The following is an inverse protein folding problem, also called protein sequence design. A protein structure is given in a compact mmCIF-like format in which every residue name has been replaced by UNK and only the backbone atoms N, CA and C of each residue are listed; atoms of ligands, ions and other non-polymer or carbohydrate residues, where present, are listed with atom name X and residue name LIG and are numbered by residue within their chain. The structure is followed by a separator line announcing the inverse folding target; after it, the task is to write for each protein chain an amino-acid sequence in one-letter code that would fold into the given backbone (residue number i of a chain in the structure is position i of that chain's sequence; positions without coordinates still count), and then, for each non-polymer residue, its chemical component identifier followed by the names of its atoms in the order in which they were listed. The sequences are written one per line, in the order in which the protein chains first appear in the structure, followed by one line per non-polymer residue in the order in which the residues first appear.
data_IF_481519612682
#
_entry.id   IF_481519612682
#
_cell.length_a   1.000
_cell.length_b   1.000
_cell.length_c   1.000
_cell.angle_alpha   90.00
_cell.angle_beta   90.00
_cell.angle_gamma   90.00
#
_symmetry.space_group_name_H-M   'P 1'
#
loop_
_entity.id
_entity.type
_entity.pdbx_description
1 polymer ?
#
# COMPACT_ATOMS: atom_id res chain seq x y z
N UNK A 1 0.76 -2.89 -1.25
CA UNK A 1 0.25 -3.11 -2.50
C UNK A 1 -0.23 -1.92 -3.28
N UNK A 2 -1.13 -1.05 -2.71
CA UNK A 2 -2.15 0.23 -3.82
C UNK A 2 -0.91 1.34 -4.24
N UNK A 3 0.11 1.93 -3.19
CA UNK A 3 0.93 3.03 -3.12
C UNK A 3 1.89 2.33 -4.71
N UNK A 4 2.30 0.97 -4.51
CA UNK A 4 3.31 0.72 -5.17
C UNK A 4 2.87 0.71 -6.41
N UNK A 5 1.49 0.31 -6.86
CA UNK A 5 0.53 0.58 -8.16
C UNK A 5 0.52 1.95 -8.38
N UNK A 6 0.17 3.18 -7.85
CA UNK A 6 0.22 4.37 -8.34
C UNK A 6 1.74 4.92 -8.72
N UNK A 7 2.85 4.38 -7.96
CA UNK A 7 4.26 4.81 -8.23
C UNK A 7 4.32 3.96 -10.00
N UNK A 8 4.31 2.79 -10.22
CA UNK A 8 4.04 2.08 -11.17
C UNK A 8 3.49 2.89 -12.53
N UNK A 9 2.07 3.61 -12.48
CA UNK A 9 1.56 4.28 -13.30
C UNK A 9 2.43 4.99 -13.34
N UNK A 10 2.83 6.07 -12.57
CA UNK A 10 3.34 7.82 -12.69
C UNK A 10 4.38 7.45 -13.48
N UNK A 11 4.95 6.46 -13.33
CA UNK A 11 6.33 6.08 -14.27
C UNK A 11 5.79 5.63 -15.32
N UNK A 12 4.98 4.72 -15.68
CA UNK A 12 4.07 4.07 -16.95
C UNK A 12 3.82 5.29 -17.47
N UNK A 13 2.90 6.44 -17.30
CA UNK A 13 2.90 7.89 -17.62
C UNK A 13 3.81 8.60 -18.04
N UNK A 14 4.88 8.59 -18.10
CA UNK A 14 6.40 9.40 -18.18
C UNK A 14 7.18 8.78 -19.46
N UNK A 15 6.30 7.26 -19.64
CA UNK A 15 7.02 7.01 -20.76
C UNK A 15 7.74 5.84 -20.29
N UNK A 16 7.98 5.28 -19.25
CA UNK A 16 9.01 4.34 -18.73
C UNK A 16 7.86 2.60 -18.85
N UNK A 17 9.17 1.96 -19.22
CA UNK A 17 7.92 0.69 -18.91
C UNK A 17 8.37 0.05 -17.68
N UNK A 18 6.88 -0.47 -17.84
CA UNK A 18 6.90 -0.66 -15.92
C UNK A 18 6.17 -2.35 -15.70
N UNK A 19 7.09 -3.16 -15.16
CA UNK A 19 6.56 -4.33 -14.63
C UNK A 19 6.12 -4.15 -13.57
N UNK A 20 4.86 -4.94 -12.92
CA UNK A 20 4.21 -4.74 -11.65
C UNK A 20 4.16 -6.35 -11.47
N UNK A 21 4.88 -6.67 -10.35
CA UNK A 21 5.52 -8.36 -10.11
C UNK A 21 4.27 -8.46 -8.77
N UNK A 22 3.41 -9.02 -8.84
CA UNK A 22 2.87 -9.81 -7.26
C UNK A 22 2.32 -11.10 -7.35
N UNK A 23 1.64 -11.24 -6.60
CA UNK A 23 0.81 -12.74 -6.63
C UNK A 23 -0.65 -13.03 -7.34
N UNK A 24 -0.93 -13.98 -8.30
CA UNK A 24 -2.52 -14.11 -9.07
C UNK A 24 -3.45 -13.37 -8.15
N UNK A 25 -3.80 -13.43 -7.10
CA UNK A 25 -5.10 -12.96 -6.21
C UNK A 25 -4.97 -11.63 -6.05
N UNK A 26 -3.64 -11.00 -5.48
CA UNK A 26 -3.05 -9.55 -5.37
C UNK A 26 -3.41 -9.43 -6.93
N UNK A 27 -2.82 -9.46 -7.44
CA UNK A 27 -3.41 -8.56 -9.11
C UNK A 27 -4.55 -8.88 -9.73
N UNK A 28 -5.62 -9.53 -9.17
CA UNK A 28 -6.90 -9.75 -9.62
C UNK A 28 -7.73 -8.90 -8.45
N UNK A 29 -7.41 -8.56 -7.53
CA UNK A 29 -7.61 -7.42 -6.74
C UNK A 29 -7.50 -6.31 -7.10
N UNK A 30 -6.76 -5.58 -7.98
CA UNK A 30 -5.89 -4.63 -8.53
C UNK A 30 -7.42 -3.43 -8.94
N UNK A 31 -7.27 -2.48 -8.77
CA UNK A 31 -8.13 -1.16 -9.26
C UNK A 31 -8.25 -1.41 -10.59
N UNK A 32 -8.53 -0.84 -11.46
CA UNK A 32 -8.42 -1.07 -13.55
C UNK A 32 -7.36 0.28 -13.39
N UNK A 33 -6.61 0.30 -14.36
CA UNK A 33 -5.13 0.74 -14.28
C UNK A 33 -5.60 1.92 -15.43
N UNK A 34 -5.24 2.98 -15.41
CA UNK A 34 -4.85 4.44 -16.42
C UNK A 34 -3.83 4.31 -17.06
N UNK A 35 -2.61 3.82 -16.72
CA UNK A 35 -1.63 3.46 -17.62
C UNK A 35 -1.09 2.01 -18.14
N UNK A 36 -0.51 1.95 -19.01
CA UNK A 36 0.03 0.33 -19.58
C UNK A 36 1.05 0.15 -18.77
N UNK A 37 0.98 -1.13 -17.80
CA UNK A 37 1.72 -1.51 -16.29
C UNK A 37 2.03 -2.57 -17.08
N UNK A 38 2.60 -3.91 -17.01
CA UNK A 38 3.05 -5.15 -16.96
C UNK A 38 2.42 -5.57 -16.11
N UNK A 39 1.99 -6.76 -16.15
CA UNK A 39 1.36 -7.20 -14.49
C UNK A 39 2.01 -8.31 -15.00
N UNK A 40 3.10 -8.76 -14.07
CA UNK A 40 4.06 -10.30 -14.12
C UNK A 40 3.37 -10.77 -12.78
N UNK A 41 3.16 -11.84 -12.83
CA UNK A 41 2.54 -13.30 -12.03
C UNK A 41 3.56 -14.07 -11.04
N UNK A 42 3.82 -13.87 -10.22
CA UNK A 42 4.55 -15.25 -9.17
C UNK A 42 3.94 -15.87 -8.22
N UNK A 43 4.20 -17.15 -8.60
CA UNK A 43 2.96 -18.43 -7.70
C UNK A 43 3.72 -18.05 -6.16
N UNK A 44 3.00 -17.55 -5.47
CA UNK A 44 3.74 -17.88 -4.04
C UNK A 44 3.41 -19.31 -3.39
N UNK A 45 4.72 -20.03 -2.85
CA UNK A 45 4.98 -21.49 -3.25
C UNK A 45 4.08 -21.61 -1.94
N UNK A 46 3.90 -22.74 -1.82
CA UNK A 46 2.58 -23.25 -0.38
C UNK A 46 3.21 -24.38 0.28
N UNK A 47 3.61 -23.55 1.53
CA UNK A 47 3.87 -23.90 2.26
C UNK A 47 2.95 -24.65 3.90
N UNK A 48 3.52 -25.55 4.75
CA UNK A 48 2.59 -26.17 5.96
C UNK A 48 1.89 -25.00 6.89
N UNK A 49 0.38 -25.27 6.55
CA UNK A 49 -0.03 -24.76 7.46
C UNK A 49 -0.24 -23.16 7.07
N UNK A 50 -0.34 -22.96 6.28
CA UNK A 50 -0.96 -21.88 5.16
C UNK A 50 -1.82 -22.24 4.44
N UNK A 51 -3.26 -21.39 4.49
CA UNK A 51 -4.40 -21.71 4.35
C UNK A 51 -4.07 -21.40 2.32
N UNK A 52 -4.89 -22.71 1.63
CA UNK A 52 -4.59 -23.05 0.47
C UNK A 52 -5.22 -21.22 -0.01
N UNK A 53 -4.71 -20.61 -1.48
CA UNK A 53 -4.62 -19.47 -2.00
C UNK A 53 -4.34 -18.49 -1.39
N UNK A 54 -3.84 -18.40 0.04
CA UNK A 54 -3.23 -17.10 0.90
C UNK A 54 -2.36 -16.51 -0.01
N UNK A 55 -2.30 -15.35 0.01
CA UNK A 55 -0.95 -14.66 -0.85
C UNK A 55 -1.03 -13.45 -0.35
N UNK A 56 -2.01 -13.05 0.66
CA UNK A 56 -1.53 -11.33 1.42
C UNK A 56 -1.75 -11.98 2.67
N UNK A 57 -1.23 -10.53 3.96
CA UNK A 57 -1.79 -10.67 5.49
C UNK A 57 -3.51 -10.74 5.64
N UNK A 58 -4.05 -10.09 4.62
CA UNK A 58 -6.15 -10.32 4.74
C UNK A 58 -6.28 -11.66 4.54
N UNK A 59 -5.37 -13.03 3.69
CA UNK A 59 -6.15 -13.97 3.95
C UNK A 59 -6.10 -14.74 5.16
N UNK A 60 -4.89 -14.35 6.04
CA UNK A 60 -4.24 -15.18 7.06
C UNK A 60 -5.09 -14.14 8.24
N UNK A 61 -5.34 -15.51 9.75
CA UNK A 61 -5.83 -14.31 11.12
C UNK A 61 -4.09 -14.27 11.43
N UNK A 62 -4.17 -13.09 12.11
CA UNK A 62 -3.29 -11.93 12.67
C UNK A 62 -2.19 -13.23 13.35
N UNK A 63 -2.82 -14.00 14.02
CA UNK A 63 -1.78 -14.89 14.87
C UNK A 63 -1.37 -16.20 14.00
N UNK A 64 -2.09 -16.28 12.63
CA UNK A 64 -1.35 -17.10 11.62
C UNK A 64 0.09 -16.49 10.75
N UNK A 65 0.15 -15.86 10.47
CA UNK A 65 1.19 -14.74 9.34
C UNK A 65 2.46 -15.69 9.47
N UNK A 66 2.74 -16.43 10.69
CA UNK A 66 4.40 -17.42 10.32
C UNK A 66 4.48 -17.80 8.89
N UNK A 67 3.59 -19.09 8.78
CA UNK A 67 3.52 -19.18 7.39
C UNK A 67 3.40 -18.82 6.41
N UNK A 68 3.11 -17.55 6.34
CA UNK A 68 3.01 -16.70 5.22
C UNK A 68 4.49 -16.33 4.85
N UNK A 69 4.80 -15.82 5.90
CA UNK A 69 6.26 -15.26 5.85
C UNK A 69 7.00 -16.26 5.90
N UNK A 70 7.49 -18.11 6.18
CA UNK A 70 8.20 -18.48 5.33
C UNK A 70 7.66 -18.86 3.80
N UNK A 71 6.41 -18.87 3.31
CA UNK A 71 6.02 -18.48 2.10
C UNK A 71 6.84 -17.36 1.42
N UNK A 72 6.99 -16.83 1.65
CA UNK A 72 7.61 -15.34 1.52
C UNK A 72 9.31 -15.26 1.53
N UNK A 73 9.78 -16.37 2.22
CA UNK A 73 11.28 -16.79 2.06
C UNK A 73 11.62 -17.75 1.34
N UNK A 74 10.54 -18.66 0.79
CA UNK A 74 10.54 -19.58 -0.51
C UNK A 74 10.53 -18.97 -1.56
N UNK A 75 9.99 -17.97 -1.70
CA UNK A 75 9.56 -17.21 -2.93
C UNK A 75 10.97 -16.17 -3.69
N UNK A 76 12.06 -16.14 -2.69
CA UNK A 76 13.62 -15.77 -3.26
C UNK A 76 13.98 -16.27 -4.04
N UNK A 77 13.80 -17.55 -4.32
CA UNK A 77 13.95 -18.39 -5.79
C UNK A 77 13.69 -18.31 -7.24
N UNK A 78 12.18 -18.58 -6.79
CA UNK A 78 11.40 -18.09 -7.98
C UNK A 78 11.56 -16.48 -8.46
N UNK A 79 11.60 -15.53 -7.50
CA UNK A 79 11.91 -14.20 -8.22
C UNK A 79 13.66 -14.39 -8.85
N UNK A 80 14.64 -14.92 -7.80
CA UNK A 80 15.65 -15.10 -8.53
C UNK A 80 15.80 -15.17 -10.28
N UNK A 81 15.04 -16.69 -10.69
CA UNK A 81 15.00 -17.31 -11.69
C UNK A 81 14.21 -16.24 -12.39
N UNK A 82 13.10 -15.37 -12.17
CA UNK A 82 12.54 -14.30 -13.16
C UNK A 82 13.61 -13.29 -13.73
N UNK A 83 13.58 -12.88 -12.74
CA UNK A 83 14.77 -11.44 -12.74
C UNK A 83 15.82 -11.93 -13.18
N UNK A 84 16.45 -12.82 -13.41
CA UNK A 84 17.75 -13.68 -13.77
C UNK A 84 17.48 -13.78 -15.05
N UNK A 85 15.80 -14.36 -15.64
CA UNK A 85 15.68 -14.32 -17.53
C UNK A 85 14.77 -12.95 -17.93
N UNK A 86 14.68 -12.06 -16.84
CA UNK A 86 14.22 -10.59 -17.29
C UNK A 86 15.92 -9.99 -18.22
N UNK A 87 16.94 -10.18 -17.00
CA UNK A 87 18.51 -9.61 -17.18
C UNK A 87 18.99 -10.50 -18.51
N UNK A 88 18.29 -11.61 -19.06
CA UNK A 88 18.70 -12.32 -20.04
C UNK A 88 18.57 -11.71 -21.04
N UNK A 89 17.08 -11.20 -21.14
CA UNK A 89 16.50 -10.98 -22.85
C UNK A 89 16.80 -9.31 -23.30
N UNK A 90 18.12 -10.12 -24.24
CA UNK A 90 18.63 -9.02 -25.01
C UNK A 90 17.96 -8.43 -25.90
N UNK A 91 16.32 -9.20 -26.71
CA UNK A 91 15.93 -8.72 -27.27
C UNK A 91 14.76 -7.89 -26.61
N UNK A 92 14.41 -7.28 -25.74
CA UNK A 92 13.30 -6.11 -25.17
C UNK A 92 14.04 -4.94 -24.24
N UNK A 93 15.14 -5.22 -24.20
CA UNK A 93 16.59 -4.35 -24.00
C UNK A 93 16.29 -4.43 -22.30
N UNK A 94 17.33 -3.71 -21.35
CA UNK A 94 18.18 -3.94 -20.34
C UNK A 94 17.48 -3.55 -19.09
N UNK A 95 16.89 -4.29 -18.26
CA UNK A 95 16.57 -3.85 -16.71
C UNK A 95 17.33 -2.99 -16.39
N UNK A 96 16.70 -1.47 -16.10
CA UNK A 96 17.38 -0.67 -15.76
C UNK A 96 17.49 -0.55 -14.06
N UNK A 97 16.55 -0.90 -13.33
CA UNK A 97 15.88 -0.39 -12.01
C UNK A 97 15.38 -1.48 -11.64
N UNK A 98 15.11 -1.88 -10.36
CA UNK A 98 14.34 -2.68 -9.47
C UNK A 98 13.84 -2.07 -8.23
N UNK A 99 12.56 -2.25 -8.22
CA UNK A 99 12.12 -1.22 -6.35
C UNK A 99 11.34 -2.97 -5.98
N UNK A 100 11.88 -2.33 -4.84
CA UNK A 100 11.10 -3.72 -3.67
C UNK A 100 10.79 -3.55 -2.61
N UNK A 101 9.68 -4.07 -1.91
CA UNK A 101 8.77 -3.67 -0.44
C UNK A 101 10.82 -4.07 0.75
N UNK A 102 10.56 -3.07 1.54
CA UNK A 102 11.17 -3.04 2.93
C UNK A 102 11.09 -4.76 3.78
N UNK A 103 9.92 -5.08 3.41
CA UNK A 103 9.62 -6.19 4.12
C UNK A 103 10.33 -8.02 3.67
N UNK A 104 11.21 -7.67 2.04
CA UNK A 104 11.38 -8.67 1.83
C UNK A 104 13.13 -8.45 1.90
N UNK A 105 13.88 -8.92 2.92
CA UNK A 105 15.53 -8.50 3.34
C UNK A 105 16.13 -9.33 2.12
N UNK A 106 15.98 -10.47 1.31
CA UNK A 106 16.09 -11.41 0.45
C UNK A 106 16.13 -10.57 -0.40
N UNK A 107 15.07 -9.58 -0.88
CA UNK A 107 14.43 -9.35 -2.41
C UNK A 107 16.09 -7.76 -3.11
N UNK A 108 16.69 -6.76 -2.20
CA UNK A 108 17.30 -6.71 -3.09
C UNK A 108 18.86 -7.28 -3.24
N UNK A 109 19.16 -8.49 -2.73
CA UNK A 109 20.48 -9.49 -2.98
C UNK A 109 20.26 -9.70 -4.33
N UNK A 110 19.39 -9.97 -4.85
CA UNK A 110 19.29 -10.55 -6.11
C UNK A 110 19.43 -9.43 -7.48
N UNK A 111 18.73 -8.13 -7.71
CA UNK A 111 19.29 -7.07 -8.20
C UNK A 111 20.82 -6.95 -8.54
N UNK A 112 21.33 -7.16 -7.33
CA UNK A 112 23.06 -7.18 -6.82
C UNK A 112 23.85 -7.28 -7.46
N UNK A 113 23.04 -8.72 -7.52
CA UNK A 113 23.75 -10.23 -7.98
C UNK A 113 24.19 -9.84 -9.63
N UNK A 114 22.90 -9.24 -10.36
CA UNK A 114 22.79 -8.77 -11.58
C UNK A 114 23.89 -7.36 -12.16
N UNK A 115 23.90 -6.80 -11.01
CA UNK A 115 24.94 -5.17 -11.21
C UNK A 115 23.44 -4.35 -11.66
N UNK A 116 21.96 -4.59 -11.39
CA UNK A 116 21.15 -3.92 -11.77
C UNK A 116 20.70 -2.89 -10.34
N UNK A 117 20.68 -1.52 -10.61
CA UNK A 117 20.54 -0.72 -9.44
C UNK A 117 19.15 -1.02 -8.92
N UNK A 118 18.92 -0.95 -7.80
CA UNK A 118 17.54 -1.34 -6.62
C UNK A 118 17.22 0.06 -5.78
N UNK A 119 15.90 0.00 -5.89
CA UNK A 119 15.39 1.16 -4.47
C UNK A 119 14.57 0.24 -3.57
N UNK A 120 14.63 0.42 -2.49
CA UNK A 120 13.83 0.18 -1.51
C UNK A 120 12.50 1.07 -1.35
N UNK A 121 11.56 0.23 -1.03
CA UNK A 121 10.40 0.90 -1.15
C UNK A 121 9.45 0.83 0.56
N UNK A 122 9.65 1.90 1.03
CA UNK A 122 8.85 1.47 2.70
C UNK A 122 7.46 2.44 2.41
N UNK A 123 6.13 1.40 2.44
CA UNK A 123 5.18 2.44 2.98
C UNK A 123 4.34 2.80 4.22
N UNK A 124 5.92 3.15 5.07
CA UNK A 124 5.15 3.52 6.30
C UNK A 124 5.83 5.13 6.75
N UNK A 125 5.64 5.96 7.29
CA UNK A 125 6.04 7.15 7.88
C UNK A 125 7.40 7.12 8.06
N UNK A 126 8.28 8.21 7.03
CA UNK A 126 9.71 8.37 7.55
C UNK A 126 9.92 8.40 8.68
N UNK A 127 9.06 8.87 9.65
CA UNK A 127 9.59 8.75 11.10
C UNK A 127 10.34 7.06 11.87
N UNK A 128 8.85 5.91 11.02
CA UNK A 128 9.68 4.76 11.10
C UNK A 128 10.33 3.93 10.38
N UNK A 129 10.99 4.44 9.27
CA UNK A 129 12.10 4.25 8.22
C UNK A 129 13.43 4.73 9.34
N UNK A 130 13.38 5.93 9.77
CA UNK A 130 14.62 6.37 10.70
C UNK A 130 15.05 5.70 11.92
N UNK A 131 13.65 5.14 12.33
CA UNK A 131 13.69 4.53 13.66
C UNK A 131 14.57 3.10 13.51
N UNK A 132 14.19 2.13 12.09
CA UNK A 132 14.61 1.15 11.57
C UNK A 132 16.17 1.63 11.36
N UNK A 133 16.07 2.23 11.07
CA UNK A 133 17.95 2.79 10.44
C UNK A 133 18.63 3.21 11.82
N UNK A 134 17.92 3.36 13.08
CA UNK A 134 18.68 3.96 14.25
C UNK A 134 19.09 5.61 13.96
N UNK A 135 18.61 5.73 13.61
CA UNK A 135 18.53 7.67 12.88
C UNK A 135 18.07 8.52 14.83
N UNK A 136 18.80 8.97 15.55
CA UNK A 136 18.20 9.25 17.24
C UNK A 136 18.30 10.63 17.06
N UNK A 137 18.37 11.73 16.26
CA UNK A 137 18.20 12.90 16.05
C UNK A 137 16.64 13.15 15.48
N UNK A 138 16.67 14.31 16.08
CA UNK A 138 15.16 15.15 15.28
C UNK A 138 15.11 15.88 13.79
N UNK A 139 16.44 16.01 13.91
CA UNK A 139 16.89 16.68 12.60
C UNK A 139 16.86 15.59 11.32
N UNK A 140 17.50 14.65 11.51
CA UNK A 140 17.78 13.79 10.58
C UNK A 140 15.89 13.14 10.19
N UNK A 141 15.04 13.06 11.37
CA UNK A 141 13.69 12.38 11.29
C UNK A 141 13.05 13.23 10.29
N UNK A 142 13.43 15.23 10.65
CA UNK A 142 13.04 16.17 9.54
C UNK A 142 12.71 15.83 8.21
N UNK A 143 14.41 15.46 7.84
CA UNK A 143 14.63 15.43 6.23
C UNK A 143 14.56 14.09 5.74
N UNK A 144 14.23 13.04 6.51
CA UNK A 144 13.51 12.23 5.56
C UNK A 144 12.41 12.09 5.82
N UNK A 145 11.70 13.27 5.84
CA UNK A 145 9.84 13.27 5.90
C UNK A 145 9.64 13.51 4.59
N UNK A 146 8.68 12.89 3.55
CA UNK A 146 7.95 13.47 2.61
C UNK A 146 6.92 14.18 2.93
N UNK A 147 6.70 14.28 4.06
CA UNK A 147 5.90 15.98 4.44
C UNK A 147 5.92 17.38 4.17
N UNK A 148 7.42 17.03 3.92
CA UNK A 148 8.21 18.84 3.49
C UNK A 148 7.47 19.06 2.17
N UNK A 149 7.22 18.36 1.15
CA UNK A 149 7.24 18.17 0.23
C UNK A 149 5.47 17.92 -0.25
N UNK A 150 5.08 17.20 1.02
CA UNK A 150 3.27 17.54 0.87
C UNK A 150 2.95 18.38 1.19
N UNK A 151 3.42 19.54 1.15
CA UNK A 151 2.93 20.63 1.58
C UNK A 151 2.86 21.69 0.45
N UNK A 152 3.39 20.88 -1.28
CA UNK A 152 2.87 21.76 -2.26
C UNK A 152 2.13 20.89 -2.58
N UNK A 153 0.73 20.49 -2.36
CA UNK A 153 -0.41 19.96 -2.61
C UNK A 153 -0.75 20.48 -3.63
N UNK A 154 -0.54 19.67 -5.08
CA UNK A 154 -1.22 20.50 -6.52
C UNK A 154 -2.54 20.12 -5.55
N UNK A 155 -3.64 20.95 -6.76
CA UNK A 155 -5.18 20.96 -6.21
C UNK A 155 -5.58 19.53 -6.67
N UNK A 156 -6.64 18.72 -6.30
CA UNK A 156 -7.42 17.63 -6.48
C UNK A 156 -7.68 17.95 -8.22
N UNK A 157 -7.56 16.92 -9.23
CA UNK A 157 -7.42 17.70 -10.94
C UNK A 157 -9.18 17.83 -10.67
N UNK A 158 -9.05 18.43 -11.49
CA UNK A 158 -10.53 19.55 -12.00
C UNK A 158 -11.28 17.80 -12.56
N UNK A 159 -12.39 17.72 -12.32
CA UNK A 159 -13.26 16.35 -13.68
C UNK A 159 -13.41 14.94 -12.53
N UNK A 160 -12.88 14.89 -11.34
CA UNK A 160 -13.00 13.44 -10.42
C UNK A 160 -14.63 13.02 -10.84
N UNK A 161 -14.85 11.92 -11.20
CA UNK A 161 -16.60 11.77 -11.31
C UNK A 161 -16.94 11.16 -9.88
N UNK A 162 -18.40 11.73 -9.82
CA UNK A 162 -19.19 11.72 -8.65
C UNK A 162 -19.85 10.26 -8.96
N UNK A 163 -18.76 9.28 -8.24
CA UNK A 163 -19.53 7.87 -8.21
C UNK A 163 -20.41 8.04 -7.34
N UNK A 164 -21.96 7.19 -7.51
CA UNK A 164 -22.72 7.11 -6.47
C UNK A 164 -22.19 5.57 -6.01
N UNK A 165 -21.66 5.63 -4.85
CA UNK A 165 -21.89 3.99 -4.36
C UNK A 165 -23.07 3.11 -4.13
N UNK A 166 -23.40 1.93 -4.86
CA UNK A 166 -24.66 0.97 -4.76
C UNK A 166 -23.74 0.26 -3.50
N UNK A 167 -24.41 0.22 -2.83
CA UNK A 167 -24.22 -0.54 -1.44
C UNK A 167 -24.66 -1.71 -0.99
N UNK A 168 -24.82 -2.55 -2.29
CA UNK A 168 -25.23 -3.98 -1.71
C UNK A 168 -24.50 -4.83 -1.78
N UNK A 169 -23.57 -5.54 -0.50
CA UNK A 169 -23.19 -6.82 -0.06
C UNK A 169 -23.09 -6.66 1.36
N UNK A 170 -23.94 -7.72 1.98
CA UNK A 170 -24.62 -8.21 3.20
C UNK A 170 -23.59 -9.01 3.61
N UNK A 171 -22.79 -8.78 4.65
CA UNK A 171 -22.12 -10.18 5.13
C UNK A 171 -22.49 -10.33 7.33
N UNK A 172 -23.14 -11.77 7.06
CA UNK A 172 -23.94 -11.70 8.40
C UNK A 172 -23.29 -11.95 9.50
N UNK A 173 -22.43 -11.02 9.66
CA UNK A 173 -22.06 -11.44 11.47
C UNK A 173 -21.71 -10.46 12.04
N UNK A 174 -21.70 -8.83 11.48
CA UNK A 174 -22.02 -7.74 12.72
C UNK A 174 -23.29 -6.99 13.17
N UNK A 175 -24.31 -8.11 13.53
CA UNK A 175 -25.55 -7.94 13.41
C UNK A 175 -25.57 -6.44 14.80
N UNK A 176 -25.21 -6.79 15.49
CA UNK A 176 -25.29 -5.62 16.45
C UNK A 176 -24.83 -4.35 16.46
N UNK A 177 -23.73 -3.94 15.70
CA UNK A 177 -23.97 -2.66 14.94
C UNK A 177 -24.58 -1.93 13.92
N UNK A 178 -25.13 -3.21 12.91
CA UNK A 178 -26.56 -2.49 12.02
C UNK A 178 -27.25 -2.23 12.96
N UNK A 179 -28.08 -3.20 13.33
CA UNK A 179 -29.42 -3.10 14.25
C UNK A 179 -29.12 -1.45 14.68
N UNK A 180 -28.07 -1.28 15.88
CA UNK A 180 -28.04 0.17 16.37
C UNK A 180 -27.93 1.27 15.71
N UNK A 181 -27.44 1.14 14.27
CA UNK A 181 -27.31 2.22 13.14
C UNK A 181 -28.29 2.46 11.89
N UNK A 182 -28.97 1.34 12.10
CA UNK A 182 -30.14 1.73 10.89
C UNK A 182 -31.65 2.90 10.93
N UNK A 183 -31.21 3.69 9.73
CA UNK A 183 -31.71 4.59 9.65
C UNK A 183 -31.18 5.93 9.79
N UNK A 184 -29.98 6.01 10.41
CA UNK A 184 -28.59 7.24 10.96
C UNK A 184 -27.28 6.73 10.39
N UNK A 185 -27.43 5.77 10.10
CA UNK A 185 -25.85 5.38 8.77
C UNK A 185 -25.50 4.01 8.40
N UNK A 186 -24.90 3.84 7.53
CA UNK A 186 -24.41 2.73 6.75
C UNK A 186 -23.32 1.83 7.03
N UNK A 187 -23.59 0.55 7.60
CA UNK A 187 -22.08 -0.32 8.23
C UNK A 187 -21.86 -2.06 7.58
N UNK A 188 -20.62 -1.87 6.76
CA UNK A 188 -20.52 -2.55 5.81
C UNK A 188 -18.75 -3.21 6.29
N UNK A 189 -18.61 -4.37 6.39
CA UNK A 189 -17.65 -4.82 6.68
C UNK A 189 -16.73 -5.27 5.17
N UNK A 190 -17.03 -5.43 3.71
CA UNK A 190 -16.80 -5.65 2.60
C UNK A 190 -15.67 -4.32 2.39
N UNK A 191 -14.35 -4.65 1.26
CA UNK A 191 -13.94 -2.98 0.87
C UNK A 191 -14.59 -2.23 0.03
N UNK A 192 -14.34 -1.05 0.81
CA UNK A 192 -15.40 0.21 -0.01
C UNK A 192 -14.12 1.28 -0.49
N UNK A 193 -14.79 1.79 -1.70
CA UNK A 193 -14.09 2.88 -2.85
C UNK A 193 -13.80 4.13 -1.67
N UNK A 194 -12.94 4.00 -0.49
CA UNK A 194 -12.04 4.96 0.56
C UNK A 194 -12.32 6.29 -0.40
N UNK A 195 -11.64 6.14 -1.55
CA UNK A 195 -10.75 7.46 -1.64
C UNK A 195 -12.25 7.98 -2.96
N UNK A 196 -13.13 8.02 -2.67
CA UNK A 196 -14.07 8.00 -3.84
C UNK A 196 -15.22 8.45 -2.45
N UNK A 197 -15.70 7.60 -1.66
CA UNK A 197 -16.23 8.40 -0.65
C UNK A 197 -15.91 9.64 0.08
N UNK A 198 -14.29 9.69 0.54
CA UNK A 198 -13.53 10.67 1.01
C UNK A 198 -13.64 11.89 -0.16
N UNK A 199 -13.63 11.76 -1.30
CA UNK A 199 -13.79 12.65 -2.83
C UNK A 199 -15.22 13.52 -2.51
N UNK A 200 -16.13 13.05 -1.25
CA UNK A 200 -17.69 13.64 -1.69
C UNK A 200 -17.72 14.77 -0.67
N UNK A 201 -18.01 15.93 -0.77
CA UNK A 201 -18.28 17.05 -0.40
C UNK A 201 -19.27 17.12 0.86
N UNK A 202 -19.95 16.07 0.94
CA UNK A 202 -21.02 15.35 2.14
C UNK A 202 -20.19 14.49 3.12
N UNK A 203 -19.14 14.42 3.16
CA UNK A 203 -18.46 13.71 4.52
C UNK A 203 -17.57 14.76 5.35
N UNK A 204 -18.05 15.00 6.46
CA UNK A 204 -17.73 16.13 7.35
C UNK A 204 -16.81 15.83 8.18
N UNK A 205 -16.15 14.75 8.49
CA UNK A 205 -15.15 14.27 9.36
C UNK A 205 -14.97 12.75 8.92
N UNK A 206 -13.28 12.11 8.95
CA UNK A 206 -12.44 11.24 9.12
C UNK A 206 -12.19 10.38 9.87
N UNK A 207 -12.56 9.26 10.03
CA UNK A 207 -12.31 8.43 11.76
C UNK A 207 -11.41 7.44 11.22
N UNK A 208 -10.50 7.72 11.48
CA UNK A 208 -9.12 6.39 11.18
C UNK A 208 -8.03 6.18 12.32
N UNK A 209 -7.45 5.05 11.57
CA UNK A 209 -6.55 4.07 12.19
C UNK A 209 -5.16 4.92 12.55
N UNK A 210 -4.98 5.88 11.93
CA UNK A 210 -3.81 6.74 11.25
C UNK A 210 -2.70 5.91 10.59
N UNK A 211 -3.19 4.81 9.71
CA UNK A 211 -1.62 4.81 8.89
C UNK A 211 -1.41 5.84 8.00
N UNK A 212 -0.41 5.74 7.15
CA UNK A 212 0.59 6.53 6.27
C UNK A 212 -0.55 6.92 5.08
N UNK A 213 -1.11 5.54 4.47
CA UNK A 213 -2.15 6.17 3.46
C UNK A 213 -3.49 6.53 4.11
N UNK A 214 -4.49 6.79 4.72
CA UNK A 214 -5.51 6.95 5.49
C UNK A 214 -5.45 8.57 5.51
N UNK A 215 -4.18 8.97 6.11
CA UNK A 215 -3.52 10.16 7.01
C UNK A 215 -3.37 11.19 5.42
N UNK A 216 -2.97 10.92 4.72
CA UNK A 216 -2.73 11.41 3.20
C UNK A 216 -3.90 11.18 2.57
N UNK A 217 -4.86 10.67 2.41
CA UNK A 217 -6.17 10.68 1.54
C UNK A 217 -7.35 11.15 2.69
N UNK A 218 -7.05 11.60 3.84
CA UNK A 218 -7.74 12.74 4.37
C UNK A 218 -7.25 14.22 4.88
N UNK A 219 -5.89 13.75 4.26
CA UNK A 219 -5.32 15.66 4.35
C UNK A 219 -6.11 16.14 2.99
N UNK A 220 -5.71 14.97 1.53
CA UNK A 220 -6.25 15.31 0.39
C UNK A 220 -7.56 16.37 -0.10
N UNK A 221 -8.44 15.82 0.54
CA UNK A 221 -9.80 15.86 0.32
C UNK A 221 -10.36 17.30 1.46
N UNK A 222 -8.84 17.59 2.59
CA UNK A 222 -8.91 18.65 3.71
C UNK A 222 -10.03 17.80 4.76
N UNK A 223 -10.29 16.93 5.40
CA UNK A 223 -10.90 16.43 6.16
C UNK A 223 -11.05 16.50 7.30
N UNK A 224 -11.32 16.91 8.56
CA UNK A 224 -11.18 16.89 9.61
C UNK A 224 -11.16 15.28 10.54
N UNK A 225 -9.38 15.04 10.76
CA UNK A 225 -9.10 13.92 10.88
C UNK A 225 -9.38 13.20 12.47
N UNK A 226 -10.13 12.46 12.46
CA UNK A 226 -10.47 11.90 13.94
C UNK A 226 -9.46 10.87 14.14
N UNK A 227 -8.01 10.29 14.81
CA UNK A 227 -7.48 9.63 15.21
C UNK A 227 -7.51 9.09 16.30
N UNK A 228 -7.38 7.43 15.63
CA UNK A 228 -7.89 6.15 16.63
C UNK A 228 -6.51 5.66 16.65
N UNK A 229 -5.65 5.67 17.05
CA UNK A 229 -3.74 4.25 16.84
C UNK A 229 -4.23 3.02 17.50
N UNK A 230 -4.07 1.97 16.69
CA UNK A 230 -4.49 0.96 16.95
C UNK A 230 -3.05 -0.13 17.13
N UNK A 231 -2.11 -0.14 16.30
CA UNK A 231 -0.79 -0.70 15.93
C UNK A 231 -0.04 -0.01 15.33
N UNK A 232 1.64 -1.03 15.36
CA UNK A 232 2.58 -0.10 14.64
C UNK A 232 2.51 1.32 14.04
N UNK A 233 2.65 1.67 12.64
CA UNK A 233 2.83 3.18 12.80
C UNK A 233 2.19 4.16 13.07
N UNK A 234 0.99 3.68 13.79
CA UNK A 234 0.01 4.63 13.47
C UNK A 234 0.01 5.43 14.90
N UNK A 235 0.44 5.39 15.99
CA UNK A 235 1.12 5.76 17.34
C UNK A 235 1.80 6.90 16.79
N UNK A 236 2.91 6.86 16.48
CA UNK A 236 3.77 7.66 16.07
C UNK A 236 3.17 8.64 15.05
N UNK A 237 2.56 8.21 13.76
CA UNK A 237 1.64 9.09 13.35
C UNK A 237 0.78 10.07 13.32
N UNK A 238 -0.01 9.29 14.57
CA UNK A 238 -1.00 10.27 15.11
C UNK A 238 -0.34 11.06 16.10
N UNK A 239 0.88 11.29 16.74
CA UNK A 239 1.51 12.32 17.19
C UNK A 239 2.18 13.64 16.73
N UNK A 240 2.88 12.95 15.46
CA UNK A 240 3.30 13.70 14.32
C UNK A 240 2.41 14.66 13.98
N UNK A 241 0.44 14.18 13.55
CA UNK A 241 -0.21 15.08 12.83
C UNK A 241 -0.92 16.22 14.27
N UNK A 242 -0.69 15.08 15.50
CA UNK A 242 -1.27 16.57 16.29
C UNK A 242 0.08 17.98 16.48
N UNK A 243 1.15 17.37 16.40
CA UNK A 243 2.11 18.24 16.97
C UNK A 243 2.27 19.23 15.86
N UNK A 244 1.87 18.98 14.58
CA UNK A 244 1.11 20.23 13.50
C UNK A 244 0.24 20.88 13.56
N UNK A 245 -0.47 20.30 14.28
CA UNK A 245 -1.65 20.74 13.92
C UNK A 245 -2.96 21.20 13.22
N UNK A 246 -2.33 19.49 12.39
CA UNK A 246 -3.19 18.76 11.26
C UNK A 246 -4.60 18.33 12.01
N UNK A 247 -5.64 19.25 12.35
CA UNK A 247 -6.89 18.44 12.94
C UNK A 247 -7.90 19.57 11.84
#
# INVERSE_FOLDING_TARGET
MLTYLQLAERLASRGHRVSYVSMPRNLARLPPRRHAVDLVALQLPQVQGLPEGAESTNDVPGDRLEPLWEAFDVLAAPFAEFLSAACADEVNRRLDWVMVDTLHDWAPSVPAAHKVPCAMLQPSAATIAAWACGARDRAQLAAASIFEQLTTVEEPPAGVPRHEWDGERRCSHLWAGQERTHGLGMVTTSWVPQNTILAQGAVGAFLTHCGRNSLTEGLLYGHPLIMLPIFADQGPNARLMAGRKLY
#
